data_IF_099493635883
#
_entry.id   IF_099493635883
#
_cell.length_a   1.000
_cell.length_b   1.000
_cell.length_c   1.000
_cell.angle_alpha   90.00
_cell.angle_beta   90.00
_cell.angle_gamma   90.00
#
_symmetry.space_group_name_H-M   'P 1'
#
loop_
_entity.id
_entity.type
_entity.pdbx_description
1 polymer ?
#
# COMPACT_ATOMS: atom_id res chain seq x y z
N UNK A 1 -5.40 -15.26 14.01
CA UNK A 1 -4.65 -16.26 13.30
C UNK A 1 -4.32 -15.25 12.23
N UNK A 2 -2.46 -15.77 13.01
CA UNK A 2 -1.09 -15.29 11.66
C UNK A 2 -1.85 -15.80 10.21
N UNK A 3 -1.91 -14.94 9.13
CA UNK A 3 -2.14 -15.85 7.69
C UNK A 3 -0.48 -16.25 7.84
N UNK A 4 -0.76 -17.96 7.38
CA UNK A 4 0.48 -19.09 6.84
C UNK A 4 0.59 -18.58 5.31
N UNK A 5 1.13 -17.25 4.73
CA UNK A 5 2.07 -17.31 3.68
C UNK A 5 2.23 -15.62 3.11
N UNK A 6 3.44 -14.80 3.27
CA UNK A 6 3.34 -13.62 2.76
C UNK A 6 3.93 -12.82 3.98
N UNK A 7 2.49 -12.12 4.56
CA UNK A 7 2.70 -10.89 5.29
C UNK A 7 2.93 -11.60 7.00
N UNK A 8 3.62 -11.39 7.87
CA UNK A 8 3.80 -12.83 9.03
C UNK A 8 3.03 -11.67 10.64
N UNK A 9 3.13 -10.08 10.18
CA UNK A 9 3.22 -9.40 11.40
C UNK A 9 2.88 -8.32 11.01
N UNK A 10 1.85 -7.34 11.88
CA UNK A 10 1.99 -6.16 11.83
C UNK A 10 2.56 -5.20 12.90
N UNK A 11 3.16 -4.20 12.52
CA UNK A 11 3.43 -3.06 14.20
C UNK A 11 2.91 -1.73 14.47
N UNK A 12 1.47 -2.35 14.81
CA UNK A 12 0.29 -1.72 14.81
C UNK A 12 1.24 -0.43 16.14
N UNK A 13 2.10 -0.63 16.55
CA UNK A 13 2.79 0.83 17.00
C UNK A 13 3.54 1.49 16.01
N UNK A 14 3.76 0.75 14.81
CA UNK A 14 4.33 1.95 14.07
C UNK A 14 2.92 2.94 12.51
N UNK A 15 2.60 2.78 13.51
CA UNK A 15 1.39 3.54 12.20
C UNK A 15 1.24 4.67 12.44
N UNK A 16 1.39 5.05 11.31
CA UNK A 16 2.11 6.90 11.42
C UNK A 16 1.17 7.30 9.74
N UNK A 17 0.42 8.67 10.48
CA UNK A 17 -0.86 9.18 9.17
C UNK A 17 -1.08 10.52 8.66
N UNK A 18 -1.30 11.14 8.05
CA UNK A 18 -1.64 12.00 7.57
C UNK A 18 -2.75 12.20 7.05
N UNK A 19 -3.59 13.57 6.91
CA UNK A 19 -4.75 13.88 6.34
C UNK A 19 -4.22 14.17 5.34
N UNK A 20 -4.38 13.84 3.80
CA UNK A 20 -3.99 13.58 2.51
C UNK A 20 -5.34 15.02 1.71
N UNK A 21 -6.33 14.79 1.71
CA UNK A 21 -7.04 15.69 1.05
C UNK A 21 -8.45 15.73 2.20
N UNK A 22 -8.73 17.49 1.84
CA UNK A 22 -10.06 17.54 2.99
C UNK A 22 -11.31 17.52 1.92
N UNK A 23 -11.72 17.83 1.04
CA UNK A 23 -12.53 18.54 0.23
C UNK A 23 -13.38 16.67 -0.51
N UNK A 24 -12.42 15.59 -0.45
CA UNK A 24 -12.78 14.69 -0.46
C UNK A 24 -11.97 14.00 0.56
N UNK A 25 -12.59 13.46 1.82
CA UNK A 25 -11.62 13.20 3.26
C UNK A 25 -10.59 12.02 2.24
N UNK A 26 -9.62 12.43 2.76
CA UNK A 26 -8.42 11.07 2.61
C UNK A 26 -7.35 11.09 3.47
N UNK A 27 -7.09 9.99 4.11
CA UNK A 27 -5.93 10.34 4.81
C UNK A 27 -5.05 8.96 4.10
N UNK A 28 -3.75 9.46 4.43
CA UNK A 28 -2.65 8.14 3.86
C UNK A 28 -1.63 7.92 5.05
N UNK A 29 -1.26 6.69 4.90
CA UNK A 29 -0.87 6.36 6.48
C UNK A 29 0.55 5.26 5.91
N UNK A 30 1.21 4.85 6.88
CA UNK A 30 2.24 3.79 6.83
C UNK A 30 2.21 2.83 7.99
N UNK A 31 2.27 1.66 7.59
CA UNK A 31 3.02 0.56 8.84
C UNK A 31 3.80 -0.15 8.11
N UNK A 32 4.44 -0.38 9.21
CA UNK A 32 5.57 -1.60 9.47
C UNK A 32 5.07 -3.17 9.30
N UNK A 33 5.21 -4.26 8.84
CA UNK A 33 4.67 -5.18 8.53
C UNK A 33 6.01 -6.43 8.70
N UNK A 34 6.27 -7.46 8.92
CA UNK A 34 7.05 -8.78 8.61
C UNK A 34 6.78 -9.44 7.28
N UNK A 35 7.50 -9.28 6.69
CA UNK A 35 7.55 -10.09 4.89
C UNK A 35 7.93 -11.42 4.81
N UNK A 36 7.34 -12.66 4.94
CA UNK A 36 8.22 -13.71 4.58
C UNK A 36 8.57 -13.70 2.97
N UNK A 37 10.25 -13.55 3.05
CA UNK A 37 10.68 -13.99 1.53
C UNK A 37 11.49 -15.71 1.98
N UNK A 38 11.86 -15.45 0.62
CA UNK A 38 12.63 -16.62 0.13
C UNK A 38 13.64 -17.41 0.78
N UNK A 39 14.14 -15.96 1.11
CA UNK A 39 15.74 -15.95 2.09
C UNK A 39 15.54 -15.10 3.30
N UNK A 40 14.65 -14.73 3.83
CA UNK A 40 14.30 -13.80 5.60
C UNK A 40 12.98 -13.40 5.51
N UNK A 41 12.71 -13.75 6.67
CA UNK A 41 11.72 -12.76 7.07
C UNK A 41 12.40 -11.12 6.93
N UNK A 42 11.43 -10.35 6.32
CA UNK A 42 12.35 -8.56 6.58
C UNK A 42 10.63 -7.71 6.87
N UNK A 43 11.38 -6.79 7.54
CA UNK A 43 10.21 -5.67 8.16
C UNK A 43 10.38 -4.25 6.87
N UNK A 44 8.91 -4.47 5.74
CA UNK A 44 8.81 -3.44 5.40
C UNK A 44 7.47 -2.66 5.88
N UNK A 45 7.65 -1.22 5.37
CA UNK A 45 6.96 -0.43 5.42
C UNK A 45 5.98 -0.52 3.99
N UNK A 46 4.83 -0.72 4.27
CA UNK A 46 3.70 -0.52 3.50
C UNK A 46 2.93 0.85 3.45
N UNK A 47 2.59 1.03 2.19
CA UNK A 47 1.60 2.55 2.45
C UNK A 47 -0.09 2.42 1.54
N UNK A 48 -0.71 2.75 2.88
CA UNK A 48 -2.38 2.48 2.50
C UNK A 48 -3.01 3.74 2.81
N UNK A 49 -4.52 4.18 2.20
CA UNK A 49 -5.29 5.83 2.37
C UNK A 49 -6.69 4.91 2.71
N UNK A 50 -7.09 5.68 3.63
CA UNK A 50 -8.40 5.65 3.77
C UNK A 50 -9.31 6.95 3.06
N UNK A 51 -10.75 6.82 2.95
CA UNK A 51 -11.63 7.61 2.52
C UNK A 51 -12.86 7.69 2.82
N UNK A 52 -13.57 8.97 3.21
CA UNK A 52 -14.70 8.68 3.57
C UNK A 52 -15.84 8.56 3.04
N UNK A 53 -15.84 8.27 1.81
CA UNK A 53 -16.76 8.19 0.81
C UNK A 53 -16.88 6.60 0.50
N UNK A 54 -18.26 6.36 -0.17
CA UNK A 54 -18.21 4.60 -0.59
C UNK A 54 -18.19 4.94 -2.34
N UNK A 55 -17.53 4.76 -2.89
CA UNK A 55 -17.32 4.51 -4.60
C UNK A 55 -16.66 3.11 -4.98
N UNK A 56 -17.14 2.26 -5.94
CA UNK A 56 -16.54 1.51 -6.65
C UNK A 56 -16.26 0.05 -5.42
N UNK A 57 -17.47 -0.61 -4.47
CA UNK A 57 -17.00 -1.44 -4.07
C UNK A 57 -16.16 -0.77 -3.00
N UNK A 58 -15.93 0.25 -2.25
CA UNK A 58 -15.28 0.58 -1.34
C UNK A 58 -15.81 0.74 -0.06
N UNK A 59 -15.14 0.34 0.97
CA UNK A 59 -16.29 0.27 2.51
C UNK A 59 -15.65 1.89 3.42
N UNK A 60 -16.72 2.43 3.74
CA UNK A 60 -15.82 3.93 4.56
C UNK A 60 -15.54 3.49 5.45
N UNK A 61 -13.99 4.22 5.82
CA UNK A 61 -13.52 4.45 6.35
C UNK A 61 -12.45 3.10 6.41
N UNK A 62 -12.56 2.08 5.67
CA UNK A 62 -11.67 1.21 5.49
C UNK A 62 -10.08 1.65 4.59
N UNK A 63 -9.18 1.27 4.85
CA UNK A 63 -7.86 1.12 4.55
C UNK A 63 -7.52 0.15 3.55
N UNK A 64 -6.97 1.15 2.36
CA UNK A 64 -6.37 0.14 0.98
C UNK A 64 -5.14 0.57 0.72
N UNK A 65 -4.29 -0.68 0.35
CA UNK A 65 -3.22 -0.65 -0.19
C UNK A 65 -2.65 0.35 -1.45
N UNK A 66 -1.67 1.03 -1.31
CA UNK A 66 -1.15 1.91 -2.43
C UNK A 66 0.04 2.08 -2.85
N UNK A 67 0.84 2.55 -3.78
CA UNK A 67 2.11 1.59 -4.02
C UNK A 67 3.09 3.25 -3.93
N UNK A 68 2.34 4.29 -4.01
CA UNK A 68 2.92 5.67 -3.62
C UNK A 68 1.56 6.87 -4.38
N UNK A 69 1.62 8.22 -4.24
CA UNK A 69 1.31 8.70 -5.00
C UNK A 69 1.45 9.69 -6.04
N UNK A 70 1.00 9.87 -7.28
CA UNK A 70 1.55 10.74 -8.35
C UNK A 70 1.92 11.68 -7.88
N UNK A 71 3.70 12.33 -8.43
CA UNK A 71 3.22 13.58 -8.00
C UNK A 71 3.67 14.96 -9.29
N UNK A 72 3.24 14.40 -10.18
CA UNK A 72 3.31 15.13 -11.95
C UNK A 72 2.63 14.76 -12.37
N UNK A 73 1.97 15.34 -13.37
CA UNK A 73 0.82 14.74 -14.28
C UNK A 73 1.66 13.84 -15.55
N UNK A 74 1.23 13.24 -16.48
CA UNK A 74 1.76 12.35 -17.15
C UNK A 74 2.01 10.93 -17.40
N UNK A 75 2.91 10.31 -17.71
CA UNK A 75 2.98 8.99 -17.20
C UNK A 75 4.39 8.84 -16.26
N UNK A 76 4.20 7.67 -15.78
CA UNK A 76 5.26 6.94 -14.46
C UNK A 76 6.77 7.12 -15.16
N UNK A 77 7.41 8.57 -13.85
CA UNK A 77 8.66 8.26 -14.08
C UNK A 77 9.14 8.95 -12.61
N UNK A 78 8.80 9.24 -11.98
CA UNK A 78 8.82 9.67 -10.19
C UNK A 78 8.83 8.57 -9.36
N UNK A 79 8.49 7.17 -10.18
CA UNK A 79 9.16 6.33 -9.10
C UNK A 79 10.79 5.48 -9.30
N UNK A 80 10.57 4.37 -8.57
CA UNK A 80 11.93 3.70 -9.53
C UNK A 80 11.43 2.93 -10.65
N UNK A 81 12.49 2.75 -11.32
CA UNK A 81 12.45 1.96 -13.20
C UNK A 81 11.56 0.92 -12.43
N UNK A 82 11.10 0.00 -12.21
CA UNK A 82 10.30 -1.31 -11.74
C UNK A 82 9.12 -0.73 -11.52
N UNK A 83 8.72 0.34 -10.19
CA UNK A 83 7.43 0.55 -10.02
C UNK A 83 6.59 1.70 -11.38
N UNK A 84 7.97 2.07 -12.21
CA UNK A 84 7.03 2.61 -12.94
C UNK A 84 6.43 2.05 -14.43
N UNK A 85 7.31 0.57 -14.37
CA UNK A 85 6.90 -0.31 -15.51
C UNK A 85 5.23 -0.82 -15.01
N UNK A 86 5.28 -0.98 -13.69
CA UNK A 86 3.84 -2.45 -13.55
C UNK A 86 2.88 -0.90 -13.03
N UNK A 87 3.31 0.35 -12.72
CA UNK A 87 1.94 1.30 -12.78
C UNK A 87 1.62 1.70 -14.13
N UNK A 88 2.66 1.82 -15.51
CA UNK A 88 2.29 2.01 -16.75
C UNK A 88 1.27 0.54 -17.02
N UNK A 89 1.59 -0.63 -16.72
CA UNK A 89 1.09 -1.84 -17.17
C UNK A 89 -0.59 -1.96 -16.56
N UNK A 90 -0.59 -1.52 -15.29
CA UNK A 90 -1.76 -2.09 -14.29
C UNK A 90 -2.76 -0.67 -14.44
N UNK A 91 -2.48 0.34 -15.35
CA UNK A 91 -3.30 1.70 -15.27
C UNK A 91 -3.64 2.14 -16.60
N UNK A 92 -4.55 2.07 -16.97
CA UNK A 92 -5.42 2.18 -18.02
C UNK A 92 -4.62 3.05 -18.90
N UNK A 93 -3.73 3.55 -20.32
CA UNK A 93 -3.20 4.19 -20.77
C UNK A 93 -1.50 4.77 -20.32
N UNK A 94 -1.38 4.01 -19.10
CA UNK A 94 -0.52 4.35 -17.99
C UNK A 94 -0.26 5.37 -18.12
N UNK A 95 -0.82 6.20 -17.94
CA UNK A 95 -0.90 7.77 -17.19
C UNK A 95 -1.86 8.09 -16.50
N UNK A 96 -1.17 9.28 -15.19
CA UNK A 96 -2.24 9.71 -14.25
C UNK A 96 -2.08 11.15 -14.20
N UNK A 97 -3.09 11.75 -13.44
CA UNK A 97 -2.73 13.26 -12.88
C UNK A 97 -2.11 13.23 -11.52
N UNK A 98 -1.54 14.18 -11.17
CA UNK A 98 -1.35 14.56 -9.64
C UNK A 98 -2.13 14.26 -8.80
N UNK A 99 -1.22 13.52 -8.11
CA UNK A 99 -2.35 13.22 -6.85
C UNK A 99 -3.36 12.27 -6.74
N UNK A 100 -3.09 11.55 -8.14
CA UNK A 100 -3.94 10.26 -7.87
C UNK A 100 -2.78 9.16 -7.48
N UNK A 101 -3.62 7.90 -6.38
CA UNK A 101 -3.37 7.22 -5.49
C UNK A 101 -2.98 6.03 -6.62
N UNK A 102 -1.71 5.76 -6.52
CA UNK A 102 -1.42 4.51 -7.36
C UNK A 102 -1.69 2.65 -6.30
N UNK A 103 -3.07 2.70 -6.96
CA UNK A 103 -3.72 1.72 -6.88
C UNK A 103 -3.68 0.38 -7.62
N UNK A 104 -3.67 0.37 -8.76
CA UNK A 104 -4.45 -0.04 -9.81
C UNK A 104 -4.34 -1.60 -9.88
N UNK A 105 -3.04 -2.14 -9.43
CA UNK A 105 -2.29 -3.22 -9.27
C UNK A 105 -3.18 -4.02 -8.09
N UNK A 106 -3.62 -3.61 -7.19
CA UNK A 106 -4.89 -4.13 -5.63
C UNK A 106 -6.26 -4.56 -6.57
N UNK A 107 -6.56 -3.68 -7.93
CA UNK A 107 -7.52 -3.80 -8.54
C UNK A 107 -7.81 -5.25 -9.58
N UNK A 108 -7.17 -6.02 -9.75
CA UNK A 108 -7.03 -7.09 -10.85
C UNK A 108 -8.21 -7.26 -11.22
N UNK A 109 -9.23 -7.72 -12.67
CA UNK A 109 -9.93 -7.91 -13.54
C UNK A 109 -10.85 -9.15 -13.07
N UNK A 110 -9.91 -10.35 -13.20
CA UNK A 110 -10.52 -11.84 -12.90
C UNK A 110 -11.28 -11.98 -11.99
N UNK A 111 -12.75 -12.25 -12.23
CA UNK A 111 -14.01 -12.88 -11.87
C UNK A 111 -13.82 -12.59 -10.37
N UNK A 112 -15.15 -11.76 -10.05
CA UNK A 112 -15.14 -11.51 -8.44
C UNK A 112 -15.32 -13.17 -7.97
N UNK A 113 -14.71 -14.17 -7.23
CA UNK A 113 -14.99 -14.78 -6.16
C UNK A 113 -15.82 -13.86 -5.29
N UNK A 114 -17.45 -14.01 -5.65
CA UNK A 114 -18.41 -13.61 -5.00
C UNK A 114 -18.57 -12.82 -3.35
N UNK A 115 -17.32 -13.02 -2.78
CA UNK A 115 -17.15 -13.08 -1.58
C UNK A 115 -16.03 -12.22 -1.13
N UNK A 116 -15.45 -11.60 -1.88
CA UNK A 116 -14.08 -10.82 -1.55
C UNK A 116 -14.38 -9.51 -1.45
N UNK A 117 -13.66 -7.93 -0.81
CA UNK A 117 -13.83 -7.00 -1.25
C UNK A 117 -12.21 -6.50 -2.27
N UNK A 118 -12.87 -6.10 -2.94
CA UNK A 118 -11.72 -5.38 -4.15
C UNK A 118 -11.09 -4.24 -3.38
N UNK A 119 -9.81 -4.28 -4.04
CA UNK A 119 -8.96 -3.22 -3.65
C UNK A 119 -7.90 -4.04 -2.85
N UNK A 120 -7.66 -4.99 -2.62
CA UNK A 120 -6.61 -5.81 -2.07
C UNK A 120 -5.05 -6.61 -2.71
N UNK A 121 -5.53 -6.41 -3.95
CA UNK A 121 -4.73 -8.25 -4.88
C UNK A 121 -5.83 -9.28 -4.86
N UNK A 122 -5.79 -10.21 -5.77
CA UNK A 122 -6.45 -11.21 -6.21
C UNK A 122 -5.90 -13.13 -5.31
N UNK A 123 -4.56 -12.70 -5.37
CA UNK A 123 -3.44 -13.81 -4.92
C UNK A 123 -3.67 -13.91 -3.73
N UNK A 124 -2.16 -14.53 -3.25
CA UNK A 124 -1.50 -14.85 -1.84
C UNK A 124 -1.84 -13.91 -0.84
N UNK A 125 -1.46 -12.83 -1.16
CA UNK A 125 -1.39 -11.67 -0.23
C UNK A 125 -3.09 -10.86 0.28
N UNK A 126 -4.05 -11.51 -0.16
CA UNK A 126 -5.23 -11.06 -0.03
C UNK A 126 -5.98 -10.62 1.35
N UNK A 127 -5.76 -11.92 1.85
CA UNK A 127 -6.44 -12.08 3.28
C UNK A 127 -5.89 -10.89 4.19
N UNK A 128 -4.08 -11.40 4.35
CA UNK A 128 -3.34 -10.21 4.75
C UNK A 128 -3.24 -8.49 4.74
N UNK A 129 -3.48 -8.26 3.43
CA UNK A 129 -3.59 -6.81 2.92
C UNK A 129 -5.06 -6.33 3.22
N UNK A 130 -6.18 -7.15 3.73
CA UNK A 130 -7.61 -6.80 4.11
C UNK A 130 -7.35 -6.87 5.27
N UNK A 131 -6.87 -7.65 5.89
CA UNK A 131 -6.81 -7.53 7.58
C UNK A 131 -5.86 -6.11 8.34
N UNK A 132 -4.61 -5.91 7.28
CA UNK A 132 -4.32 -4.53 7.86
C UNK A 132 -4.98 -3.61 7.86
N UNK A 133 -5.94 -4.16 6.59
CA UNK A 133 -6.79 -2.59 5.87
C UNK A 133 -7.87 -2.34 7.41
N UNK A 134 -8.72 -3.43 7.98
CA UNK A 134 -9.33 -3.23 9.33
C UNK A 134 -8.64 -3.27 10.19
N UNK A 135 -7.45 -3.74 10.50
CA UNK A 135 -6.90 -3.33 11.51
C UNK A 135 -6.43 -1.42 12.00
N UNK A 136 -5.89 -1.06 10.88
CA UNK A 136 -5.55 0.53 10.52
C UNK A 136 -6.66 1.26 11.06
N UNK A 137 -7.76 0.49 10.30
CA UNK A 137 -9.43 1.49 10.41
C UNK A 137 -9.59 1.57 12.23
N UNK A 138 -9.64 0.15 12.88
CA UNK A 138 -9.82 0.16 13.92
C UNK A 138 -8.45 0.99 14.72
N UNK A 139 -7.87 0.75 14.65
CA UNK A 139 -6.82 2.00 14.67
C UNK A 139 -6.75 3.70 14.94
N UNK A 140 -7.32 3.74 13.52
CA UNK A 140 -7.85 4.89 13.29
C UNK A 140 -9.05 5.64 14.29
N UNK A 141 -10.36 4.59 14.45
CA UNK A 141 -11.01 5.06 15.22
C UNK A 141 -10.98 4.94 16.64
N UNK A 142 -9.79 4.41 17.43
CA UNK A 142 -9.59 4.51 18.66
C UNK A 142 -8.44 5.28 18.91
N UNK A 143 -8.41 6.41 17.82
CA UNK A 143 -7.17 7.29 18.06
C UNK A 143 -5.67 6.39 18.19
N UNK A 144 -5.62 5.44 17.73
CA UNK A 144 -3.89 4.91 18.30
C UNK A 144 -3.12 4.76 16.76
N UNK A 145 -2.77 5.99 16.57
CA UNK A 145 -1.64 6.36 15.27
C UNK A 145 -0.80 7.20 15.89
N UNK A 146 0.69 7.50 15.66
CA UNK A 146 0.77 8.69 14.90
C UNK A 146 0.80 10.02 14.01
N UNK A 147 0.41 11.38 14.50
CA UNK A 147 0.54 12.05 13.20
C UNK A 147 1.76 12.53 12.79
N UNK A 148 1.85 12.48 11.65
CA UNK A 148 3.02 13.09 11.04
C UNK A 148 2.99 13.91 9.94
N UNK A 149 2.65 14.89 10.04
CA UNK A 149 2.32 16.66 8.96
C UNK A 149 3.30 16.34 7.83
N UNK A 150 4.35 15.46 8.36
CA UNK A 150 4.99 15.82 6.86
C UNK A 150 5.42 14.84 5.85
N UNK A 151 4.07 13.95 6.13
CA UNK A 151 4.12 12.52 5.07
C UNK A 151 2.46 13.19 4.19
N UNK A 152 3.56 13.68 3.23
CA UNK A 152 2.96 14.04 2.10
C UNK A 152 3.24 13.37 0.68
N UNK A 153 2.90 13.43 -0.48
CA UNK A 153 3.27 12.58 -1.43
C UNK A 153 4.67 12.07 -2.26
N UNK A 154 5.46 13.14 -2.00
CA UNK A 154 6.90 12.80 -1.95
C UNK A 154 7.20 12.35 -1.07
N UNK A 155 7.41 12.78 0.10
CA UNK A 155 7.50 11.80 1.54
C UNK A 155 7.39 10.67 1.62
N UNK A 156 6.24 10.42 1.34
CA UNK A 156 5.51 9.06 0.96
C UNK A 156 6.20 8.20 0.10
N UNK A 157 6.28 8.46 -0.70
CA UNK A 157 7.00 7.46 -2.22
C UNK A 157 8.74 7.50 -1.45
N UNK A 158 9.42 8.26 -1.23
CA UNK A 158 10.77 8.51 -0.18
C UNK A 158 10.90 7.17 0.43
N UNK A 159 9.99 7.28 1.26
CA UNK A 159 9.63 5.84 2.64
C UNK A 159 10.12 4.25 2.11
N UNK A 160 8.60 4.42 1.05
CA UNK A 160 8.43 3.76 0.61
C UNK A 160 9.69 2.61 -0.36
N UNK A 161 10.48 3.41 -0.88
CA UNK A 161 11.50 3.33 -2.09
C UNK A 161 12.89 4.25 -1.36
N UNK A 162 12.70 3.67 -0.16
CA UNK A 162 14.20 3.93 0.62
C UNK A 162 15.59 2.52 0.41
N UNK A 163 16.55 3.33 0.30
CA UNK A 163 17.59 2.69 0.35
C UNK A 163 18.11 1.90 1.64
N UNK A 164 17.77 2.89 2.93
CA UNK A 164 17.75 2.55 3.80
C UNK A 164 17.78 0.70 4.08
N UNK A 165 18.34 0.13 5.08
CA UNK A 165 18.11 -1.16 5.80
C UNK A 165 17.89 -0.86 6.71
N UNK A 166 16.46 -1.67 7.15
CA UNK A 166 16.21 -1.69 8.47
C UNK A 166 16.60 -2.44 9.35
N UNK A 167 16.92 -2.55 11.15
CA UNK A 167 17.50 -3.19 11.80
C UNK A 167 16.71 -4.73 11.60
N UNK A 168 17.51 -5.75 11.54
CA UNK A 168 17.36 -6.90 11.06
C UNK A 168 16.85 -7.78 9.71
N UNK A 169 16.42 -6.83 8.97
CA UNK A 169 16.91 -6.87 7.56
C UNK A 169 17.74 -7.18 6.68
N UNK A 170 17.87 -7.96 6.06
CA UNK A 170 19.33 -8.55 4.84
C UNK A 170 19.13 -7.77 3.51
N UNK A 171 17.54 -6.90 3.23
CA UNK A 171 17.71 -6.07 1.91
C UNK A 171 17.01 -4.46 2.26
N UNK A 172 16.87 -3.38 1.21
CA UNK A 172 16.79 -2.40 1.83
C UNK A 172 15.53 -2.19 1.58
N UNK A 173 14.50 -0.99 2.58
CA UNK A 173 13.22 -0.98 1.93
C UNK A 173 12.56 -1.34 0.58
N UNK A 174 13.49 -0.46 -0.30
CA UNK A 174 13.39 -0.54 -1.88
C UNK A 174 13.01 -1.48 -2.05
N UNK A 175 14.21 -2.75 -1.62
CA UNK A 175 14.36 -3.84 -2.75
C UNK A 175 12.93 -4.74 -2.42
N UNK A 176 13.01 -4.46 -0.67
CA UNK A 176 12.18 -5.43 -0.18
C UNK A 176 10.29 -5.03 -0.52
N UNK A 177 10.26 -3.68 -0.29
CA UNK A 177 9.19 -3.16 -1.10
C UNK A 177 8.63 -4.01 -2.97
N UNK A 178 9.81 -3.93 -3.67
CA UNK A 178 9.87 -3.99 -4.61
C UNK A 178 9.41 -5.13 -5.47
N UNK A 179 9.74 -6.04 -4.11
CA UNK A 179 9.52 -7.85 -4.35
C UNK A 179 8.49 -7.72 -3.94
N UNK A 180 7.61 -7.33 -3.06
CA UNK A 180 6.49 -7.38 -2.66
C UNK A 180 5.44 -7.11 -3.76
N UNK A 181 5.64 -5.42 -4.71
CA UNK A 181 5.16 -5.47 -5.45
C UNK A 181 5.09 -6.53 -6.43
N UNK A 182 6.71 -6.98 -6.92
CA UNK A 182 6.34 -8.00 -8.00
C UNK A 182 5.63 -9.31 -7.63
N UNK A 183 5.04 -9.97 -6.75
CA UNK A 183 4.95 -10.65 -6.03
C UNK A 183 3.57 -11.17 -6.26
N UNK A 184 2.57 -9.65 -6.24
CA UNK A 184 1.37 -9.29 -6.48
C UNK A 184 1.45 -8.90 -7.57
N UNK A 185 2.26 -8.60 -8.86
CA UNK A 185 2.08 -8.37 -10.24
C UNK A 185 1.63 -9.69 -10.84
N UNK A 186 2.92 -10.61 -10.63
CA UNK A 186 3.34 -11.74 -11.20
C UNK A 186 1.81 -12.72 -11.10
N UNK A 187 0.77 -11.96 -9.92
CA UNK A 187 -0.45 -13.01 -9.56
C UNK A 187 -1.72 -12.29 -10.39
N UNK A 188 -1.50 -11.26 -10.40
CA UNK A 188 -2.23 -10.22 -11.06
C UNK A 188 -3.59 -10.45 -12.16
#
# INVERSE_FOLDING_TARGET
MINSNGILKIYEDSFRTNIYTTRHFRRIGLIDVDIKYFYSVERVTLAFYSSSGTNNGKTKGLWYPILGIKTRNGKFTEFTPYLNFVLTDTTIDGFANKGWLAKSLFFASKRPYYKKTLGFSNGRYYESLFYIGQTLKDLTQKNKFYSMPSLKPKTLNKILTSEEVYIGNKCSQKENFERFIQDIFEEH
#
